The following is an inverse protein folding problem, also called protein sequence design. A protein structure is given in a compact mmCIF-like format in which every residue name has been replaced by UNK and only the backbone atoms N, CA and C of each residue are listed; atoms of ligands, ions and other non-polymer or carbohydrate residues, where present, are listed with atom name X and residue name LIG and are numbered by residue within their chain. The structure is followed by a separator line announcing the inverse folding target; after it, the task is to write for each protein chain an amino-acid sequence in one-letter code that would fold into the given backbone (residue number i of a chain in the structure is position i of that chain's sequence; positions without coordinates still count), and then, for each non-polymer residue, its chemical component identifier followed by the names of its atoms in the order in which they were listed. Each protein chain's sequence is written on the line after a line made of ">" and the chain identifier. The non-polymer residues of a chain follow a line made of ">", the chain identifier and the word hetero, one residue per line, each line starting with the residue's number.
data_IF_797926141382
#
_entry.id   IF_797926141382
#
_cell.length_a   1.000
_cell.length_b   1.000
_cell.length_c   1.000
_cell.angle_alpha   90.00
_cell.angle_beta   90.00
_cell.angle_gamma   90.00
#
_symmetry.space_group_name_H-M   'P 1'
#
loop_
_entity.id
_entity.type
_entity.pdbx_description
1 polymer ?
#
# COMPACT_ATOMS: atom_id res chain seq x y z
N UNK A 1 12.12 6.21 -6.49
CA UNK A 1 11.38 5.37 -7.01
C UNK A 1 10.63 4.40 -6.69
N UNK A 2 9.54 4.98 -6.16
CA UNK A 2 8.37 5.12 -5.85
C UNK A 2 7.78 3.52 -5.93
N UNK A 3 7.19 2.67 -5.25
CA UNK A 3 6.58 1.58 -6.09
C UNK A 3 4.73 2.14 -6.36
N UNK A 4 4.46 2.19 -7.07
CA UNK A 4 3.17 2.44 -7.27
C UNK A 4 2.07 1.19 -7.11
N UNK A 5 1.65 1.58 -5.98
CA UNK A 5 0.76 0.74 -5.19
C UNK A 5 -0.92 1.19 -5.47
N UNK A 6 -1.20 0.16 -6.43
CA UNK A 6 -2.56 0.65 -6.85
C UNK A 6 -3.98 0.58 -6.03
N UNK A 7 -3.06 0.62 -4.95
CA UNK A 7 -4.43 0.83 -3.57
C UNK A 7 -4.06 1.78 -2.14
N UNK A 8 -2.65 2.81 -2.37
CA UNK A 8 -2.00 3.63 -2.09
C UNK A 8 -0.82 4.73 -2.61
N UNK A 9 -0.62 5.54 -2.11
CA UNK A 9 0.71 6.52 -2.54
C UNK A 9 1.33 6.51 -1.47
N UNK A 10 2.20 6.37 -1.38
CA UNK A 10 3.75 6.85 -0.59
C UNK A 10 3.90 8.28 -1.14
N UNK A 11 3.65 9.27 -0.76
CA UNK A 11 4.24 11.03 -1.21
C UNK A 11 5.61 11.03 -1.05
N UNK A 12 6.32 11.92 -1.45
CA UNK A 12 7.21 12.34 -1.01
C UNK A 12 7.96 13.28 0.26
N UNK A 13 6.48 13.45 0.61
CA UNK A 13 6.46 14.26 2.45
C UNK A 13 6.44 12.73 3.02
N UNK A 14 6.81 11.75 3.07
CA UNK A 14 6.51 10.14 3.61
C UNK A 14 4.84 10.07 4.17
N UNK A 15 4.18 10.98 3.89
CA UNK A 15 2.92 10.89 3.92
C UNK A 15 1.72 9.76 2.97
N UNK A 16 1.46 8.63 3.45
CA UNK A 16 0.55 7.57 3.08
C UNK A 16 -0.85 8.30 2.66
N UNK A 17 -1.34 8.10 1.49
CA UNK A 17 -2.80 8.61 0.70
C UNK A 17 -3.19 6.79 0.54
N UNK A 18 -4.76 6.38 0.94
CA UNK A 18 -5.22 5.55 0.22
C UNK A 18 -5.85 5.76 -1.13
N UNK A 19 -5.24 5.19 -2.41
CA UNK A 19 -6.25 5.68 -3.26
C UNK A 19 -7.43 4.84 -3.50
N UNK A 20 -7.46 3.54 -2.72
CA UNK A 20 -8.80 2.54 -3.06
C UNK A 20 -9.08 1.79 -1.45
N UNK A 21 -10.05 2.43 -0.92
CA UNK A 21 -10.25 2.09 0.53
C UNK A 21 -10.61 0.00 0.66
N UNK A 22 -11.33 -0.31 -0.65
CA UNK A 22 -11.77 -1.95 -1.02
C UNK A 22 -10.29 -2.44 -2.23
N UNK A 23 -9.70 -3.10 -1.12
CA UNK A 23 -8.57 -4.16 -1.55
C UNK A 23 -9.50 -5.56 -2.80
N UNK A 24 -9.03 -5.87 -3.69
CA UNK A 24 -10.18 -6.74 -4.45
C UNK A 24 -9.49 -8.03 -4.16
N UNK A 25 -9.62 -9.68 -4.18
CA UNK A 25 -8.99 -10.78 -3.13
C UNK A 25 -8.17 -11.05 -4.20
N UNK A 26 -7.92 -10.97 -5.37
CA UNK A 26 -6.90 -11.17 -6.33
C UNK A 26 -6.00 -10.36 -6.21
N UNK A 27 -6.20 -9.38 -5.66
CA UNK A 27 -5.17 -8.32 -5.47
C UNK A 27 -4.04 -7.88 -3.90
N UNK A 28 -4.94 -8.69 -3.15
CA UNK A 28 -4.76 -8.49 -1.64
C UNK A 28 -3.13 -9.38 -1.36
N UNK A 29 -2.39 -10.39 -2.12
CA UNK A 29 -1.17 -10.89 -1.76
C UNK A 29 -0.46 -9.37 -2.73
N UNK A 30 -0.46 -8.85 -3.82
CA UNK A 30 0.40 -8.08 -4.24
C UNK A 30 0.25 -6.42 -2.96
N UNK A 31 -0.72 -6.34 -2.29
CA UNK A 31 -0.92 -5.35 -1.25
C UNK A 31 0.06 -5.57 -0.37
N UNK A 32 -0.16 -6.75 0.34
CA UNK A 32 0.62 -7.62 1.48
C UNK A 32 2.34 -7.99 0.79
N UNK A 33 2.43 -7.94 0.11
CA UNK A 33 4.14 -7.83 -0.94
C UNK A 33 4.49 -6.49 -1.01
N UNK A 34 4.03 -5.59 -1.08
CA UNK A 34 4.44 -4.29 -1.21
C UNK A 34 4.16 -3.65 0.38
N UNK A 35 3.47 -4.04 0.61
CA UNK A 35 3.37 -3.57 2.50
C UNK A 35 4.70 -4.11 2.97
N UNK A 36 5.35 -5.07 2.53
CA UNK A 36 6.36 -5.88 3.31
C UNK A 36 7.70 -5.35 2.50
N UNK A 37 7.60 -3.84 1.33
CA UNK A 37 8.86 -3.61 0.63
C UNK A 37 8.60 -2.25 1.17
N UNK A 38 7.56 -1.82 2.06
CA UNK A 38 7.13 -0.27 2.53
C UNK A 38 8.30 -0.46 3.38
N UNK A 39 9.28 0.70 3.48
CA UNK A 39 10.87 1.04 4.61
C UNK A 39 9.88 1.49 6.07
N UNK A 40 8.66 1.87 5.88
CA UNK A 40 8.11 2.53 7.27
C UNK A 40 7.15 1.52 7.81
N UNK A 41 6.86 0.71 7.47
CA UNK A 41 5.32 -0.08 7.22
C UNK A 41 3.81 0.89 7.86
N UNK A 42 3.82 1.50 7.10
CA UNK A 42 2.93 2.77 7.63
C UNK A 42 1.41 2.63 7.57
N UNK A 43 0.90 1.07 7.26
CA UNK A 43 -0.02 0.73 6.71
C UNK A 43 0.04 -0.65 6.93
N UNK A 44 -1.50 -1.16 7.49
CA UNK A 44 -1.65 -2.28 7.80
C UNK A 44 -3.21 -2.50 7.17
N UNK A 45 -3.36 -3.93 6.86
CA UNK A 45 -4.68 -4.52 5.94
C UNK A 45 -5.62 -4.48 7.67
N UNK A 46 -6.85 -3.99 8.15
CA UNK A 46 -7.38 -4.84 8.76
C UNK A 46 -8.34 -5.91 8.21
N UNK A 47 -8.65 -6.82 9.02
CA UNK A 47 -9.78 -7.69 8.54
C UNK A 47 -10.91 -7.77 8.67
#
# INVERSE_FOLDING_TARGET
>A
MGAVLVVFELGDDDMVSVLQPKVAPESEELVRDAMRQCPRQAISIEE
#
